data_IF_911062686734
#
_entry.id   IF_911062686734
#
_cell.length_a   1.000
_cell.length_b   1.000
_cell.length_c   1.000
_cell.angle_alpha   90.00
_cell.angle_beta   90.00
_cell.angle_gamma   90.00
#
_symmetry.space_group_name_H-M   'P 1'
#
loop_
_entity.id
_entity.type
_entity.pdbx_description
1 polymer ?
#
# COMPACT_ATOMS: atom_id res chain seq x y z
N UNK A 1 20.26 -15.20 12.83
CA UNK A 1 20.55 -15.21 11.94
C UNK A 1 20.23 -13.63 11.81
N UNK A 2 21.25 -13.08 11.72
CA UNK A 2 21.41 -11.62 12.67
C UNK A 2 21.20 -10.63 11.78
N UNK A 3 20.14 -9.96 11.90
CA UNK A 3 20.04 -8.76 11.65
C UNK A 3 20.86 -7.50 11.50
N UNK A 4 21.72 -7.43 10.38
CA UNK A 4 23.16 -6.20 10.33
C UNK A 4 21.99 -4.91 10.34
N UNK A 5 22.09 -4.02 11.34
CA UNK A 5 21.14 -2.78 11.63
C UNK A 5 22.73 -2.29 11.55
N UNK A 6 22.95 -1.51 10.27
CA UNK A 6 23.78 -0.72 10.36
C UNK A 6 24.23 -0.07 9.05
N UNK A 7 23.11 0.24 8.27
CA UNK A 7 23.04 2.25 7.32
C UNK A 7 22.24 3.22 7.76
N UNK A 8 23.32 3.88 8.05
CA UNK A 8 22.48 5.08 8.25
C UNK A 8 21.45 5.86 7.17
N UNK A 9 20.13 5.60 7.24
CA UNK A 9 19.10 6.05 6.20
C UNK A 9 19.12 7.55 6.15
N UNK A 10 19.96 7.43 4.92
CA UNK A 10 20.01 8.97 4.67
C UNK A 10 17.97 9.38 4.71
N UNK A 11 18.27 10.98 5.01
CA UNK A 11 17.14 11.36 4.34
C UNK A 11 16.12 11.05 3.56
N UNK A 12 17.05 11.51 2.35
CA UNK A 12 17.02 11.11 0.70
C UNK A 12 16.34 9.55 0.37
N UNK A 13 16.78 8.48 1.16
CA UNK A 13 16.42 7.45 1.25
C UNK A 13 15.09 7.21 1.97
N UNK A 14 15.13 7.69 2.89
CA UNK A 14 13.53 7.96 3.56
C UNK A 14 12.33 8.42 2.64
N UNK A 15 12.97 9.63 2.28
CA UNK A 15 11.96 10.14 1.17
C UNK A 15 11.44 9.52 -0.09
N UNK A 16 12.61 8.92 -0.70
CA UNK A 16 12.25 7.70 -1.82
C UNK A 16 11.52 6.75 -1.20
N UNK A 17 11.79 6.44 -0.38
CA UNK A 17 10.72 5.04 0.51
C UNK A 17 9.31 5.73 0.66
N UNK A 18 9.25 6.84 1.53
CA UNK A 18 7.86 7.55 1.59
C UNK A 18 6.99 7.63 0.42
N UNK A 19 7.76 8.38 -0.74
CA UNK A 19 7.25 8.01 -1.88
C UNK A 19 6.91 7.01 -2.47
N UNK A 20 7.43 5.99 -2.43
CA UNK A 20 7.27 4.84 -3.32
C UNK A 20 6.00 4.18 -2.68
N UNK A 21 5.99 4.23 -0.95
CA UNK A 21 4.70 3.86 0.13
C UNK A 21 3.25 4.71 -0.42
N UNK A 22 3.41 5.91 -0.67
CA UNK A 22 2.50 6.70 -1.37
C UNK A 22 2.12 6.34 -2.44
N UNK A 23 2.79 5.92 -3.34
CA UNK A 23 2.44 5.57 -4.71
C UNK A 23 1.61 4.00 -4.32
N UNK A 24 2.25 3.49 -3.84
CA UNK A 24 1.31 1.99 -3.71
C UNK A 24 -0.08 2.37 -2.81
N UNK A 25 -0.12 3.36 -2.18
CA UNK A 25 -1.31 3.34 -1.03
C UNK A 25 -2.59 4.38 -1.76
N UNK A 26 -2.00 5.23 -2.70
CA UNK A 26 -2.94 5.66 -3.61
C UNK A 26 -3.37 4.97 -5.20
N UNK A 27 -2.35 4.17 -5.49
CA UNK A 27 -2.92 3.04 -6.44
C UNK A 27 -3.83 1.61 -5.82
N UNK A 28 -3.92 1.58 -4.97
CA UNK A 28 -4.74 0.50 -4.22
C UNK A 28 -5.71 1.00 -3.78
N UNK A 29 -6.05 2.48 -3.28
CA UNK A 29 -6.87 3.08 -3.29
C UNK A 29 -8.03 3.33 -4.46
N UNK A 30 -7.39 3.62 -5.88
CA UNK A 30 -7.84 4.03 -6.85
C UNK A 30 -8.40 2.43 -7.66
N UNK A 31 -7.91 1.45 -7.27
CA UNK A 31 -8.55 -0.18 -7.55
C UNK A 31 -9.73 0.17 -7.36
N UNK A 32 -9.65 -0.01 -5.80
CA UNK A 32 -10.38 -0.26 -5.00
C UNK A 32 -11.92 0.81 -5.27
N UNK A 33 -11.77 1.92 -6.00
CA UNK A 33 -13.03 2.55 -6.41
C UNK A 33 -13.44 2.32 -7.45
N UNK A 34 -12.44 1.83 -8.50
CA UNK A 34 -13.04 1.34 -9.93
C UNK A 34 -13.21 0.19 -9.41
N UNK A 35 -13.33 -1.02 -8.78
CA UNK A 35 -13.74 -2.08 -8.30
C UNK A 35 -14.93 -1.93 -7.53
N UNK A 36 -14.93 -0.73 -6.73
CA UNK A 36 -16.65 -0.92 -6.05
C UNK A 36 -17.94 -0.53 -7.42
N UNK A 37 -16.76 0.57 -8.39
CA UNK A 37 -17.68 1.51 -9.06
C UNK A 37 -18.52 -0.34 -10.41
N UNK A 38 -17.42 -1.03 -10.76
CA UNK A 38 -18.19 -1.89 -11.74
C UNK A 38 -18.90 -2.97 -10.53
N UNK A 39 -18.55 -3.14 -9.25
CA UNK A 39 -19.42 -4.31 -9.07
C UNK A 39 -20.76 -3.72 -8.68
N UNK A 40 -20.87 -2.36 -8.30
CA UNK A 40 -22.21 -1.50 -8.36
C UNK A 40 -23.11 -1.56 -9.46
N UNK A 41 -22.10 -1.51 -10.65
CA UNK A 41 -22.79 -0.71 -12.07
C UNK A 41 -23.13 -2.26 -12.72
N UNK A 42 -23.54 -3.40 -11.55
CA UNK A 42 -23.16 -4.73 -12.33
C UNK A 42 -22.48 -5.61 -13.20
N UNK A 43 -21.58 -4.88 -13.81
CA UNK A 43 -20.28 -5.69 -14.42
C UNK A 43 -19.37 -7.08 -14.06
N UNK A 44 -19.48 -6.78 -12.74
CA UNK A 44 -18.97 -7.18 -11.63
C UNK A 44 -19.78 -8.20 -10.62
N UNK A 45 -19.77 -9.82 -10.68
CA UNK A 45 -20.79 -10.46 -9.34
C UNK A 45 -20.58 -10.09 -8.12
N UNK A 46 -19.23 -9.94 -8.15
CA UNK A 46 -18.33 -9.70 -6.34
C UNK A 46 -17.38 -9.42 -6.50
N UNK A 47 -17.08 -8.02 -5.07
CA UNK A 47 -15.96 -7.63 -4.77
C UNK A 47 -15.24 -7.18 -3.35
N UNK A 48 -14.17 -7.34 -2.77
CA UNK A 48 -13.62 -7.78 -1.66
C UNK A 48 -12.57 -6.02 -1.96
N UNK A 49 -13.20 -4.95 -1.26
CA UNK A 49 -11.49 -4.19 -1.74
C UNK A 49 -11.18 -3.56 -0.32
N UNK A 50 -9.77 -3.10 -0.07
CA UNK A 50 -9.26 -3.00 0.68
C UNK A 50 -9.49 -1.30 1.48
N UNK A 51 -10.07 -0.46 1.30
CA UNK A 51 -10.45 1.04 0.92
C UNK A 51 -10.68 1.27 2.31
N UNK A 52 -9.17 2.40 2.57
CA UNK A 52 -9.11 3.00 4.06
C UNK A 52 -8.20 2.05 4.88
N UNK A 53 -7.75 1.02 4.40
CA UNK A 53 -6.41 0.16 5.13
C UNK A 53 -5.05 0.09 4.95
N UNK A 54 -5.29 0.69 3.68
CA UNK A 54 -4.00 0.95 2.36
C UNK A 54 -2.46 1.61 3.78
N UNK A 55 -2.63 2.22 4.12
CA UNK A 55 -1.30 2.67 5.12
C UNK A 55 -1.51 1.42 6.17
N UNK A 56 -2.24 1.22 7.10
CA UNK A 56 -1.74 -0.23 7.60
C UNK A 56 -1.53 -0.98 7.36
N UNK A 57 -1.51 -1.82 6.46
CA UNK A 57 -1.13 -2.67 6.06
C UNK A 57 0.23 -2.02 4.99
N UNK A 58 0.56 -1.27 4.49
CA UNK A 58 1.97 -0.77 4.11
C UNK A 58 2.93 -0.78 5.45
N UNK A 59 2.48 -0.40 6.43
CA UNK A 59 3.31 -0.68 7.82
C UNK A 59 3.29 -2.05 8.17
N UNK A 60 2.30 -3.05 8.28
CA UNK A 60 2.58 -4.47 8.57
C UNK A 60 3.42 -4.86 7.49
N UNK A 61 3.24 -4.51 5.91
CA UNK A 61 4.19 -5.29 4.94
C UNK A 61 5.74 -5.20 5.31
N UNK A 62 6.02 -3.52 6.02
CA UNK A 62 7.18 -3.26 6.07
C UNK A 62 8.07 -4.12 8.21
N UNK A 63 6.88 -4.12 8.25
CA UNK A 63 7.69 -4.15 9.91
C UNK A 63 7.47 -5.82 10.37
N UNK A 64 7.06 -6.66 9.83
CA UNK A 64 7.24 -8.03 9.39
C UNK A 64 7.63 -8.80 8.43
N UNK A 65 8.81 -8.35 7.85
CA UNK A 65 9.51 -8.39 6.69
C UNK A 65 10.91 -9.17 7.36
#
# INVERSE_FOLDING_TARGET
>A
MDAQINSNLTFEDFKLEVLKDYRTAVISRECSLLGRKEVLSGKAKFGIFGDGKEVPLLAMAKSFK
#
